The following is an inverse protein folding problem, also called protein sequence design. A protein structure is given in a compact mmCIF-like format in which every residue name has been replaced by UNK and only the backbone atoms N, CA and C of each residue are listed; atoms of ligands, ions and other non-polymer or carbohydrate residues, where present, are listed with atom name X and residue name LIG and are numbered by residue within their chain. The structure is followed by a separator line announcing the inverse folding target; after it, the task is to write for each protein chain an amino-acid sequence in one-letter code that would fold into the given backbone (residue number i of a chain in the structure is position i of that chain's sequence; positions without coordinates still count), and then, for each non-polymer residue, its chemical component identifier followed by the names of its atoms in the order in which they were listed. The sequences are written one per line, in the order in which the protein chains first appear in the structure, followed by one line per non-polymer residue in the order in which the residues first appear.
data_IF_201544693081
#
_entry.id   IF_201544693081
#
_cell.length_a   1.000
_cell.length_b   1.000
_cell.length_c   1.000
_cell.angle_alpha   90.00
_cell.angle_beta   90.00
_cell.angle_gamma   90.00
#
_symmetry.space_group_name_H-M   'P 1'
#
loop_
_entity.id
_entity.type
_entity.pdbx_description
1 polymer ?
#
# COMPACT_ATOMS: atom_id res chain seq x y z
N UNK A 1 16.86 13.61 27.65
CA UNK A 1 16.18 12.34 28.64
C UNK A 1 15.31 11.86 27.35
N UNK A 2 15.07 10.63 27.40
CA UNK A 2 14.21 9.60 25.78
C UNK A 2 12.91 9.65 26.95
N UNK A 3 11.57 10.05 26.14
CA UNK A 3 10.44 10.09 26.84
C UNK A 3 9.58 9.00 25.79
N UNK A 4 10.13 8.83 24.06
CA UNK A 4 9.24 7.68 23.87
C UNK A 4 10.14 7.10 23.20
N UNK A 5 10.34 5.88 23.29
CA UNK A 5 11.18 4.79 22.35
C UNK A 5 10.31 3.85 21.34
N UNK A 6 10.33 4.00 19.82
CA UNK A 6 9.53 3.56 19.10
C UNK A 6 10.44 2.05 18.19
N UNK A 7 9.70 1.15 18.17
CA UNK A 7 10.31 0.57 17.05
C UNK A 7 9.50 0.71 15.65
N UNK A 8 10.09 0.68 14.87
CA UNK A 8 9.26 0.75 13.81
C UNK A 8 10.23 -0.49 12.31
N UNK A 9 9.28 -1.35 11.80
CA UNK A 9 9.65 -1.98 10.75
C UNK A 9 8.52 -2.08 10.00
N UNK A 10 8.78 -2.63 8.67
CA UNK A 10 7.46 -2.83 7.17
C UNK A 10 8.43 -3.85 6.55
N UNK A 11 7.59 -3.79 5.16
CA UNK A 11 7.79 -4.64 4.46
C UNK A 11 7.89 -6.15 4.53
N UNK A 12 7.21 -6.56 5.70
CA UNK A 12 6.91 -7.92 6.05
C UNK A 12 7.16 -8.97 4.89
N UNK A 13 6.05 -8.78 3.82
CA UNK A 13 5.83 -9.88 2.59
C UNK A 13 5.75 -10.91 3.22
N UNK A 14 4.79 -11.85 3.96
CA UNK A 14 4.93 -12.69 4.66
C UNK A 14 6.16 -13.47 5.21
N UNK A 15 7.12 -12.71 5.57
CA UNK A 15 9.03 -13.03 6.02
C UNK A 15 8.81 -13.07 7.66
N UNK A 16 8.27 -14.30 8.01
CA UNK A 16 7.96 -14.49 9.81
C UNK A 16 8.73 -14.40 10.10
N UNK A 17 10.60 -14.93 9.71
CA UNK A 17 11.44 -14.83 10.47
C UNK A 17 11.72 -13.65 10.75
N UNK A 18 11.86 -12.21 10.01
CA UNK A 18 11.50 -11.13 11.00
C UNK A 18 10.96 -10.74 11.68
N UNK A 19 9.43 -11.07 12.09
CA UNK A 19 8.86 -10.93 13.69
C UNK A 19 9.49 -11.59 14.44
N UNK A 20 9.72 -13.22 14.28
CA UNK A 20 10.51 -13.80 15.34
C UNK A 20 12.07 -13.44 15.81
N UNK A 21 12.77 -12.48 15.39
CA UNK A 21 13.84 -11.75 15.26
C UNK A 21 13.28 -10.22 16.09
N UNK A 22 12.37 -9.79 16.01
CA UNK A 22 11.77 -8.77 16.48
C UNK A 22 11.74 -8.98 18.26
N UNK A 23 10.48 -10.00 18.36
CA UNK A 23 10.03 -11.05 19.46
C UNK A 23 11.42 -10.97 20.26
N UNK A 24 12.29 -11.70 20.18
CA UNK A 24 13.53 -11.47 20.68
C UNK A 24 14.05 -10.40 20.97
N UNK A 25 14.57 -9.64 20.41
CA UNK A 25 14.92 -8.32 20.99
C UNK A 25 14.05 -7.57 21.58
N UNK A 26 12.58 -7.43 21.33
CA UNK A 26 11.77 -6.84 22.45
C UNK A 26 12.10 -7.64 23.97
N UNK A 27 12.41 -8.73 23.67
CA UNK A 27 12.46 -9.58 25.26
C UNK A 27 13.28 -8.90 25.59
N UNK A 28 14.70 -9.18 25.01
CA UNK A 28 16.16 -8.77 25.59
C UNK A 28 16.04 -7.35 25.84
N UNK A 29 15.56 -6.19 25.54
CA UNK A 29 15.39 -5.06 25.75
C UNK A 29 14.59 -4.14 26.77
N UNK A 30 13.63 -5.42 27.00
CA UNK A 30 12.88 -5.07 28.79
C UNK A 30 13.49 -5.72 29.31
N UNK A 31 14.42 -7.22 29.64
CA UNK A 31 15.52 -7.63 30.70
C UNK A 31 16.70 -6.50 30.70
N UNK A 32 16.84 -5.61 29.60
CA UNK A 32 18.22 -4.96 29.84
C UNK A 32 17.65 -3.14 30.38
N UNK A 33 16.57 -3.24 30.72
CA UNK A 33 15.67 -2.13 31.60
C UNK A 33 15.20 -0.90 30.45
N UNK A 34 14.99 -1.23 28.98
CA UNK A 34 15.40 -0.35 27.39
C UNK A 34 13.89 -0.58 27.07
N UNK A 35 12.92 -0.94 27.49
CA UNK A 35 11.72 -1.29 26.71
C UNK A 35 11.38 -0.51 25.36
N UNK A 36 10.73 -0.64 24.99
CA UNK A 36 10.05 -0.31 23.28
C UNK A 36 8.68 0.00 24.31
N UNK A 37 8.27 1.00 23.72
CA UNK A 37 6.77 1.56 24.07
C UNK A 37 5.77 1.41 22.89
N UNK A 38 6.35 1.63 21.66
CA UNK A 38 5.30 1.19 20.64
C UNK A 38 6.11 0.56 19.24
N UNK A 39 5.17 -0.17 19.01
CA UNK A 39 5.58 -0.59 17.47
C UNK A 39 4.69 0.18 16.84
N UNK A 40 5.62 0.44 15.34
CA UNK A 40 5.00 1.32 14.09
C UNK A 40 5.35 0.42 12.88
N UNK A 41 4.23 -0.38 12.49
CA UNK A 41 4.05 -0.85 10.97
C UNK A 41 3.32 -0.38 10.07
N UNK A 42 4.30 -0.15 9.01
CA UNK A 42 3.80 0.60 8.13
C UNK A 42 3.27 -0.18 6.52
N UNK A 43 2.44 -1.03 6.94
CA UNK A 43 1.90 -1.95 5.47
C UNK A 43 3.13 -2.68 4.87
N UNK A 44 2.58 -3.22 4.07
CA UNK A 44 2.85 -4.77 3.14
C UNK A 44 3.34 -5.83 3.47
N UNK A 45 1.98 -5.95 4.28
CA UNK A 45 2.13 -7.42 4.98
C UNK A 45 2.01 -8.69 4.15
N UNK A 46 1.09 -8.56 2.72
CA UNK A 46 1.64 -9.54 1.77
C UNK A 46 2.19 -8.75 0.44
N UNK A 47 3.40 -9.68 -0.28
CA UNK A 47 3.84 -9.38 -1.22
C UNK A 47 2.68 -9.21 -2.18
N UNK A 48 2.08 -8.29 -2.96
CA UNK A 48 1.61 -8.07 -3.92
C UNK A 48 2.01 -8.36 -5.52
N UNK A 49 3.48 -8.44 -5.34
CA UNK A 49 4.24 -9.02 -6.46
C UNK A 49 5.05 -10.34 -7.09
N UNK A 50 4.20 -10.56 -7.85
CA UNK A 50 4.94 -12.12 -8.52
C UNK A 50 5.94 -12.11 -8.48
N UNK A 51 6.46 -13.49 -8.29
CA UNK A 51 8.20 -14.22 -8.61
C UNK A 51 8.95 -13.71 -9.94
N UNK A 52 8.41 -13.15 -10.83
CA UNK A 52 8.55 -13.09 -11.79
C UNK A 52 9.31 -11.46 -11.70
N UNK A 53 9.52 -11.15 -11.12
CA UNK A 53 10.40 -10.10 -10.98
C UNK A 53 11.63 -9.14 -9.97
N UNK A 54 11.37 -10.29 -8.87
CA UNK A 54 12.37 -10.31 -7.50
C UNK A 54 13.37 -11.18 -7.09
N UNK A 55 14.30 -11.19 -7.63
CA UNK A 55 15.39 -11.77 -7.41
C UNK A 55 16.03 -11.99 -5.71
N UNK A 56 14.94 -11.39 -4.71
CA UNK A 56 15.43 -11.83 -3.09
C UNK A 56 14.43 -12.35 -2.34
N UNK A 57 14.25 -13.67 -2.74
CA UNK A 57 13.82 -14.43 -1.35
C UNK A 57 13.22 -15.75 -2.30
N UNK A 58 14.47 -16.98 -2.45
CA UNK A 58 13.85 -18.14 -3.31
C UNK A 58 13.26 -19.02 -2.68
N UNK A 59 12.66 -19.18 -1.61
CA UNK A 59 11.99 -20.36 -1.29
C UNK A 59 10.87 -20.45 -0.65
N UNK A 60 9.64 -19.08 -0.66
CA UNK A 60 8.52 -19.51 -0.04
C UNK A 60 7.57 -18.89 -1.18
N UNK A 61 7.29 -19.91 -1.45
CA UNK A 61 5.29 -19.40 -2.40
C UNK A 61 4.80 -18.46 -1.74
N UNK A 62 4.30 -17.56 -2.11
CA UNK A 62 3.92 -16.06 -1.71
C UNK A 62 2.40 -16.02 -1.12
N UNK A 63 1.82 -16.14 -1.00
CA UNK A 63 0.10 -15.67 -0.92
C UNK A 63 -0.45 -15.39 -2.10
N UNK A 64 0.06 -14.21 -2.78
CA UNK A 64 -0.46 -14.11 -4.19
C UNK A 64 0.42 -14.90 -5.20
N UNK A 65 1.46 -14.87 -5.62
CA UNK A 65 2.07 -16.35 -5.83
C UNK A 65 0.72 -17.87 -6.20
N UNK A 66 0.67 -18.10 -5.05
CA UNK A 66 -0.44 -19.61 -4.35
C UNK A 66 -1.54 -19.31 -5.55
N UNK A 67 -2.31 -17.91 -5.03
CA UNK A 67 -3.29 -17.83 -5.84
C UNK A 67 -3.47 -18.02 -7.06
N UNK A 68 -2.29 -17.43 -7.93
CA UNK A 68 -2.01 -17.39 -9.20
C UNK A 68 -1.89 -18.43 -9.80
N UNK A 69 -1.30 -19.22 -8.95
CA UNK A 69 -0.95 -20.89 -9.55
C UNK A 69 -2.37 -21.70 -9.35
N UNK A 70 -2.96 -21.73 -8.63
CA UNK A 70 -4.57 -22.30 -8.54
C UNK A 70 -5.73 -21.81 -9.29
N UNK A 71 -5.47 -20.56 -9.77
CA UNK A 71 -6.38 -19.57 -10.26
C UNK A 71 -6.03 -20.32 -12.09
N UNK A 72 -4.47 -20.50 -12.32
CA UNK A 72 -4.00 -20.70 -13.64
C UNK A 72 -4.46 -22.42 -13.86
N UNK A 73 -4.15 -23.10 -12.68
CA UNK A 73 -4.43 -24.56 -12.65
C UNK A 73 -5.96 -24.86 -13.29
N UNK A 74 -6.86 -23.90 -12.33
CA UNK A 74 -8.62 -24.15 -12.75
C UNK A 74 -8.62 -23.69 -13.82
N UNK A 75 -8.31 -22.40 -14.25
CA UNK A 75 -8.08 -22.16 -16.02
C UNK A 75 -8.10 -23.12 -17.08
N UNK A 76 -6.68 -24.17 -16.90
CA UNK A 76 -6.25 -24.56 -17.93
C UNK A 76 -6.80 -25.93 -17.89
N UNK A 77 -7.35 -26.51 -16.44
CA UNK A 77 -8.54 -28.08 -16.43
C UNK A 77 -8.90 -28.16 -17.89
N UNK A 78 -8.71 -29.30 -18.69
CA UNK A 78 -9.15 -30.02 -19.42
C UNK A 78 -11.01 -29.71 -19.50
N UNK A 79 -11.43 -30.05 -18.39
CA UNK A 79 -13.37 -29.66 -18.06
C UNK A 79 -13.52 -28.16 -18.26
N UNK A 80 -12.65 -27.33 -18.32
CA UNK A 80 -12.69 -25.72 -18.12
C UNK A 80 -12.85 -25.33 -19.58
N UNK A 81 -11.42 -25.89 -20.04
CA UNK A 81 -11.15 -25.40 -21.57
C UNK A 81 -12.16 -26.07 -22.22
N UNK A 82 -12.77 -27.29 -22.14
CA UNK A 82 -13.56 -27.72 -23.35
C UNK A 82 -14.95 -27.31 -23.25
N UNK A 83 -15.46 -26.33 -21.77
CA UNK A 83 -17.00 -25.95 -21.62
C UNK A 83 -16.90 -24.68 -22.13
N UNK A 84 -15.45 -23.93 -21.94
CA UNK A 84 -15.09 -22.40 -22.78
C UNK A 84 -15.44 -22.86 -24.33
N UNK A 85 -14.79 -23.73 -24.99
CA UNK A 85 -14.91 -24.30 -26.03
C UNK A 85 -16.46 -24.41 -26.77
N UNK A 86 -16.81 -24.79 -25.84
CA UNK A 86 -18.38 -25.02 -26.01
C UNK A 86 -19.30 -24.08 -26.22
N UNK A 87 -19.13 -22.92 -25.17
CA UNK A 87 -19.59 -21.69 -24.72
C UNK A 87 -18.98 -20.72 -26.17
N UNK A 88 -17.89 -20.74 -26.23
CA UNK A 88 -17.20 -19.62 -27.33
C UNK A 88 -17.92 -20.67 -29.28
N UNK A 89 -18.35 -21.35 -28.66
CA UNK A 89 -18.99 -21.74 -30.05
C UNK A 89 -20.78 -21.64 -30.10
N UNK A 90 -21.54 -21.60 -29.00
CA UNK A 90 -22.50 -21.27 -28.90
C UNK A 90 -22.66 -19.77 -29.25
N UNK A 91 -21.57 -18.58 -28.54
CA UNK A 91 -21.79 -17.44 -28.88
C UNK A 91 -21.15 -16.96 -29.73
N UNK A 92 -20.57 -17.71 -30.90
CA UNK A 92 -20.08 -17.48 -32.45
C UNK A 92 -20.92 -17.93 -33.06
N UNK A 93 -21.83 -18.89 -33.39
CA UNK A 93 -23.00 -19.72 -34.04
C UNK A 93 -24.23 -18.58 -33.82
N UNK A 94 -24.41 -17.98 -32.79
CA UNK A 94 -25.66 -16.57 -32.46
C UNK A 94 -24.92 -15.42 -33.13
N UNK A 95 -24.16 -15.34 -33.39
CA UNK A 95 -23.30 -14.01 -33.63
C UNK A 95 -23.80 -13.14 -34.62
N UNK A 96 -23.94 -12.24 -34.85
CA UNK A 96 -24.38 -11.15 -36.23
C UNK A 96 -23.41 -11.11 -36.89
N UNK A 97 -23.22 -10.82 -38.33
CA UNK A 97 -22.32 -10.64 -39.21
C UNK A 97 -21.34 -9.19 -38.66
N UNK A 98 -21.46 -8.66 -37.60
CA UNK A 98 -21.11 -7.58 -36.92
C UNK A 98 -20.04 -7.96 -35.43
N UNK A 99 -20.42 -9.49 -34.69
CA UNK A 99 -19.96 -9.69 -34.11
C UNK A 99 -20.78 -9.71 -32.62
N UNK A 100 -22.04 -8.97 -33.11
CA UNK A 100 -22.82 -8.84 -31.79
C UNK A 100 -24.02 -10.31 -31.17
N UNK A 101 -24.02 -10.76 -30.06
CA UNK A 101 -24.76 -11.91 -29.78
C UNK A 101 -25.81 -11.50 -29.91
N UNK A 102 -27.05 -12.34 -30.40
CA UNK A 102 -28.35 -12.37 -30.92
C UNK A 102 -28.58 -13.49 -30.00
N UNK A 103 -28.91 -12.98 -28.43
CA UNK A 103 -29.30 -13.48 -27.16
C UNK A 103 -30.74 -14.03 -27.16
N UNK A 104 -31.98 -13.63 -28.08
CA UNK A 104 -32.85 -14.20 -28.42
C UNK A 104 -32.89 -15.54 -29.15
N UNK A 105 -32.13 -15.73 -30.08
CA UNK A 105 -31.89 -17.09 -31.04
C UNK A 105 -30.99 -17.93 -29.95
N UNK A 106 -30.44 -18.08 -28.43
CA UNK A 106 -30.12 -19.08 -27.95
C UNK A 106 -30.98 -20.35 -27.32
N UNK A 107 -31.34 -21.29 -27.26
CA UNK A 107 -32.02 -21.57 -26.25
C UNK A 107 -32.23 -21.37 -25.07
N UNK A 108 -32.85 -21.23 -24.00
CA UNK A 108 -33.03 -20.81 -22.67
C UNK A 108 -32.28 -21.81 -21.89
N UNK A 109 -32.07 -22.88 -22.26
CA UNK A 109 -31.12 -24.03 -21.68
C UNK A 109 -30.11 -24.21 -21.69
N UNK A 110 -29.19 -23.47 -22.70
CA UNK A 110 -28.20 -23.59 -23.17
C UNK A 110 -27.51 -22.25 -22.12
N UNK A 111 -27.93 -20.46 -22.25
CA UNK A 111 -28.03 -19.68 -21.72
C UNK A 111 -28.52 -20.12 -20.27
N UNK A 112 -29.02 -20.71 -19.45
CA UNK A 112 -29.14 -21.61 -18.09
C UNK A 112 -27.88 -22.02 -17.90
N UNK A 113 -27.33 -22.89 -18.56
CA UNK A 113 -26.34 -23.74 -18.34
C UNK A 113 -24.87 -22.47 -18.56
N UNK A 114 -24.89 -21.76 -19.18
CA UNK A 114 -23.29 -20.51 -19.22
C UNK A 114 -23.79 -20.27 -17.99
N UNK A 115 -24.38 -19.70 -17.86
CA UNK A 115 -24.58 -18.66 -16.55
C UNK A 115 -24.71 -19.55 -15.34
N UNK A 116 -25.38 -20.59 -15.21
CA UNK A 116 -24.98 -21.71 -14.10
C UNK A 116 -23.44 -21.90 -14.07
N UNK A 117 -22.67 -22.20 -15.05
CA UNK A 117 -21.00 -22.32 -15.43
C UNK A 117 -20.49 -20.88 -14.89
N UNK A 118 -20.47 -20.22 -15.42
CA UNK A 118 -20.24 -19.01 -14.65
C UNK A 118 -20.13 -18.29 -13.25
N UNK A 119 -21.45 -18.83 -12.74
CA UNK A 119 -21.31 -18.29 -11.39
C UNK A 119 -20.91 -19.82 -10.28
N UNK A 120 -20.69 -20.92 -10.86
CA UNK A 120 -19.86 -21.96 -10.76
C UNK A 120 -18.02 -21.64 -10.50
N UNK A 121 -17.82 -21.27 -11.39
CA UNK A 121 -16.53 -20.36 -11.72
C UNK A 121 -15.75 -19.31 -10.69
N UNK A 122 -17.19 -18.66 -10.48
CA UNK A 122 -17.11 -17.54 -9.35
C UNK A 122 -16.86 -17.53 -8.29
N UNK A 123 -17.57 -18.70 -7.87
CA UNK A 123 -17.43 -19.79 -6.91
C UNK A 123 -16.06 -20.15 -5.97
N UNK A 124 -15.80 -20.54 -7.19
CA UNK A 124 -14.28 -21.40 -7.12
C UNK A 124 -13.42 -20.65 -6.77
N UNK A 125 -13.17 -19.65 -7.50
CA UNK A 125 -11.94 -18.70 -7.57
C UNK A 125 -12.05 -17.83 -6.53
N UNK A 126 -13.25 -17.05 -6.42
CA UNK A 126 -13.50 -16.49 -4.92
C UNK A 126 -13.47 -17.74 -3.63
N UNK A 127 -13.42 -18.93 -3.90
CA UNK A 127 -13.00 -19.86 -2.51
C UNK A 127 -11.43 -20.20 -2.70
N UNK A 128 -10.82 -19.72 -3.77
CA UNK A 128 -9.28 -19.83 -3.81
C UNK A 128 -8.58 -18.99 -3.14
N UNK A 129 -8.99 -17.60 -3.57
CA UNK A 129 -8.72 -16.61 -2.91
C UNK A 129 -8.26 -16.51 -2.12
N UNK A 130 -9.78 -16.30 -0.87
CA UNK A 130 -10.39 -16.43 0.35
C UNK A 130 -9.38 -17.59 1.09
N UNK A 131 -9.57 -18.42 0.67
CA UNK A 131 -8.58 -19.77 1.48
C UNK A 131 -7.18 -19.57 1.51
N UNK A 132 -6.59 -18.86 0.60
CA UNK A 132 -5.33 -18.54 0.78
C UNK A 132 -5.19 -17.16 1.40
N UNK A 133 -5.64 -16.31 1.38
CA UNK A 133 -5.87 -14.65 1.94
C UNK A 133 -6.60 -15.17 3.43
N UNK A 134 -7.03 -15.95 3.62
CA UNK A 134 -7.29 -15.90 5.27
C UNK A 134 -6.51 -16.96 6.25
N UNK A 135 -5.47 -17.99 5.50
CA UNK A 135 -5.03 -18.36 5.98
C UNK A 135 -3.00 -17.70 6.20
N UNK A 136 -2.92 -16.88 5.32
CA UNK A 136 -1.71 -15.59 5.30
C UNK A 136 -1.99 -14.90 6.70
N UNK A 137 -3.45 -14.65 6.46
CA UNK A 137 -3.82 -13.31 7.71
C UNK A 137 -4.08 -13.81 8.99
N UNK A 138 -4.54 -15.38 9.07
CA UNK A 138 -4.22 -16.47 10.38
C UNK A 138 -3.18 -16.50 10.93
N UNK A 139 -2.17 -16.65 10.32
CA UNK A 139 -0.70 -17.09 10.49
C UNK A 139 0.21 -15.48 11.14
N UNK A 140 -0.74 -14.35 10.21
CA UNK A 140 -0.29 -13.27 10.98
C UNK A 140 -0.44 -12.29 12.00
N UNK A 141 -1.69 -12.84 12.05
CA UNK A 141 -2.83 -12.38 13.75
C UNK A 141 -1.87 -13.54 14.71
N UNK A 142 -1.64 -14.60 14.50
CA UNK A 142 -1.16 -15.90 15.56
C UNK A 142 0.57 -14.78 15.77
N UNK A 143 1.47 -14.73 14.66
CA UNK A 143 2.89 -13.87 14.73
C UNK A 143 3.08 -12.08 15.62
N UNK A 144 1.89 -11.76 15.11
CA UNK A 144 1.61 -10.31 15.59
C UNK A 144 1.03 -10.27 17.17
N UNK A 145 0.11 -10.97 17.85
CA UNK A 145 -0.49 -11.62 19.03
C UNK A 145 0.77 -11.49 20.09
N UNK A 146 1.94 -12.41 19.67
CA UNK A 146 3.43 -12.51 20.11
C UNK A 146 3.80 -11.38 20.61
N UNK A 147 3.70 -10.37 19.36
CA UNK A 147 5.11 -8.99 19.46
C UNK A 147 3.74 -8.52 20.43
N UNK A 148 2.32 -8.14 20.25
CA UNK A 148 1.49 -7.22 21.34
C UNK A 148 1.57 -7.67 22.79
N UNK A 149 2.21 -8.76 23.26
CA UNK A 149 2.61 -9.30 24.43
C UNK A 149 3.27 -8.03 25.29
N UNK A 150 4.51 -7.41 24.39
CA UNK A 150 5.49 -6.88 24.83
C UNK A 150 5.07 -5.20 24.25
N UNK A 151 4.50 -5.28 23.52
CA UNK A 151 4.43 -3.71 23.35
C UNK A 151 3.11 -3.27 22.40
N UNK A 152 2.18 -2.02 22.23
CA UNK A 152 1.69 -2.01 21.42
C UNK A 152 1.55 -1.76 20.03
N UNK A 153 0.64 -1.83 18.92
CA UNK A 153 1.04 -2.22 17.43
C UNK A 153 0.51 -1.31 17.01
N UNK A 154 0.64 -0.34 16.26
CA UNK A 154 -0.01 1.51 15.47
C UNK A 154 0.44 0.94 14.25
N UNK A 155 -0.39 1.10 13.07
CA UNK A 155 -0.54 0.08 11.50
C UNK A 155 -1.17 1.08 10.74
N UNK A 156 -0.97 1.41 9.32
CA UNK A 156 -1.87 1.61 8.65
C UNK A 156 -1.66 0.83 7.34
N UNK A 157 -3.00 1.06 6.75
CA UNK A 157 -2.89 -0.34 5.31
C UNK A 157 -2.44 1.10 3.96
N UNK A 158 -1.64 0.17 3.01
CA UNK A 158 -1.83 0.60 1.59
C UNK A 158 -2.60 -0.14 0.34
N UNK A 159 -2.54 0.42 -0.51
CA UNK A 159 -3.75 -0.16 -1.68
C UNK A 159 -2.86 -1.34 -2.15
N UNK A 160 -1.50 -1.40 -1.74
CA UNK A 160 -0.89 -2.70 -1.74
C UNK A 160 -1.27 -3.67 -0.88
N UNK A 161 -1.95 -3.40 0.44
CA UNK A 161 -2.37 -4.03 1.39
C UNK A 161 -3.93 -4.94 0.94
N UNK A 162 -4.09 -5.51 1.40
CA UNK A 162 -5.78 -6.50 1.59
C UNK A 162 -5.92 -5.64 2.83
N UNK A 163 -7.59 -5.81 2.73
CA UNK A 163 -8.66 -4.77 3.29
C UNK A 163 -8.75 -6.14 4.43
N UNK A 164 -8.93 -7.56 4.75
CA UNK A 164 -8.19 -8.62 5.06
C UNK A 164 -7.43 -8.24 6.36
N UNK A 165 -6.48 -7.62 6.65
CA UNK A 165 -5.96 -6.98 7.24
C UNK A 165 -6.63 -6.46 8.85
N UNK A 166 -7.57 -5.53 8.61
CA UNK A 166 -8.46 -5.08 9.15
C UNK A 166 -9.53 -6.05 10.01
N UNK A 167 -10.10 -7.17 9.37
CA UNK A 167 -11.09 -8.21 9.74
C UNK A 167 -10.05 -8.93 10.79
N UNK A 168 -9.03 -9.60 10.61
CA UNK A 168 -8.09 -10.58 10.62
C UNK A 168 -7.00 -9.92 12.15
N UNK A 169 -7.10 -8.52 12.18
CA UNK A 169 -5.97 -8.13 12.48
C UNK A 169 -6.30 -7.14 13.53
N UNK A 170 -7.30 -6.79 13.79
CA UNK A 170 -8.27 -5.66 14.60
C UNK A 170 -7.78 -5.87 16.35
N UNK A 171 -7.87 -7.21 16.74
CA UNK A 171 -7.39 -7.35 18.00
C UNK A 171 -5.83 -7.61 18.36
N UNK A 172 -5.14 -7.44 17.16
CA UNK A 172 -3.53 -7.30 17.35
C UNK A 172 -2.98 -5.91 17.50
N UNK A 173 -3.73 -5.35 16.20
CA UNK A 173 -3.04 -4.14 15.86
C UNK A 173 -4.33 -3.01 15.58
N UNK A 174 -3.65 -1.77 16.25
CA UNK A 174 -4.48 -0.82 16.32
C UNK A 174 -4.13 0.11 15.02
N UNK A 175 -5.20 0.15 13.88
CA UNK A 175 -5.22 0.61 12.53
C UNK A 175 -5.49 2.17 12.73
N UNK A 176 -4.45 3.27 12.31
CA UNK A 176 -4.59 4.48 12.45
C UNK A 176 -5.27 5.61 11.65
N UNK A 177 -5.59 4.08 10.40
CA UNK A 177 -6.74 5.01 9.34
C UNK A 177 -7.71 4.89 9.45
N UNK A 178 -8.30 3.53 10.29
CA UNK A 178 -9.76 3.31 11.17
C UNK A 178 -10.33 4.22 12.50
N UNK A 179 -8.98 4.74 13.13
CA UNK A 179 -9.50 5.59 14.18
C UNK A 179 -10.80 6.80 14.04
N UNK A 180 -11.45 6.54 14.60
CA UNK A 180 -13.23 7.30 14.09
C UNK A 180 -12.67 8.97 14.14
N UNK A 181 -13.58 9.98 13.60
CA UNK A 181 -14.03 10.76 12.87
C UNK A 181 -14.13 11.79 14.94
N UNK A 182 -14.37 10.71 15.94
CA UNK A 182 -14.54 12.13 17.05
C UNK A 182 -13.61 11.93 17.56
N UNK A 183 -12.46 10.46 17.73
CA UNK A 183 -11.24 10.61 18.72
C UNK A 183 -10.28 10.64 17.51
N UNK A 184 -9.98 11.80 17.42
CA UNK A 184 -9.12 12.62 16.65
C UNK A 184 -7.49 12.05 16.13
N UNK A 185 -7.27 11.41 17.17
CA UNK A 185 -6.00 10.89 17.19
C UNK A 185 -5.91 9.73 18.17
N UNK A 186 -4.74 8.67 18.03
CA UNK A 186 -4.48 7.77 19.08
C UNK A 186 -3.67 9.13 19.82
N UNK A 187 -3.80 8.76 21.69
CA UNK A 187 -2.60 9.35 22.40
C UNK A 187 -1.50 8.29 23.05
N UNK A 188 -0.07 8.47 22.56
CA UNK A 188 0.92 7.08 23.55
C UNK A 188 1.16 8.31 24.69
N UNK A 189 1.29 7.56 25.66
CA UNK A 189 1.48 8.20 27.20
C UNK A 189 3.03 7.53 27.08
N UNK A 190 4.36 8.84 26.84
CA UNK A 190 5.24 8.90 27.15
C UNK A 190 6.25 8.51 28.44
N UNK A 191 7.24 9.10 29.08
CA UNK A 191 7.50 9.17 30.06
C UNK A 191 7.54 10.70 30.89
N UNK A 192 7.82 10.50 32.36
CA UNK A 192 7.13 11.74 32.76
C UNK A 192 6.06 12.53 32.21
N UNK A 193 5.22 11.75 32.01
CA UNK A 193 4.06 12.68 31.41
C UNK A 193 3.85 13.20 30.65
N UNK A 194 4.65 13.39 29.77
CA UNK A 194 4.73 13.39 28.03
C UNK A 194 4.03 12.88 27.02
N UNK A 195 2.89 13.45 26.81
CA UNK A 195 1.98 12.61 25.46
C UNK A 195 2.59 13.06 24.40
N UNK A 196 2.27 11.65 23.26
CA UNK A 196 2.82 11.77 21.78
C UNK A 196 1.26 11.26 21.36
N UNK A 197 1.14 11.81 20.53
CA UNK A 197 -0.14 12.37 19.50
C UNK A 197 0.21 11.11 18.07
N UNK A 198 -0.65 10.50 17.46
CA UNK A 198 -0.07 9.48 16.69
C UNK A 198 -1.74 9.80 15.86
N UNK A 199 -1.05 9.95 14.15
CA UNK A 199 -2.30 9.58 13.13
C UNK A 199 -1.50 8.90 11.94
N UNK A 200 -2.59 8.85 11.39
CA UNK A 200 -2.41 8.07 9.74
C UNK A 200 -2.93 8.19 9.20
N UNK A 201 -2.65 7.79 7.48
CA UNK A 201 -3.34 8.07 6.61
C UNK A 201 -2.88 6.54 5.64
N UNK A 202 -3.64 6.31 4.97
CA UNK A 202 -3.40 5.44 4.03
C UNK A 202 -2.59 5.43 3.35
N UNK A 203 -2.52 6.56 2.50
CA UNK A 203 -1.15 7.19 1.62
C UNK A 203 -1.08 6.32 0.29
N UNK A 204 -1.47 5.91 -0.79
CA UNK A 204 -1.15 4.81 -1.57
C UNK A 204 -1.59 5.25 -2.74
N UNK A 205 -0.35 5.32 -3.85
CA UNK A 205 -0.21 5.08 -5.46
C UNK A 205 0.52 4.44 -5.97
N UNK A 206 0.21 3.24 -5.38
CA UNK A 206 0.59 1.98 -6.10
C UNK A 206 -0.07 1.30 -6.84
N UNK A 207 -0.17 0.74 -7.87
CA UNK A 207 -0.63 -0.30 -8.68
C UNK A 207 -0.04 -1.61 -8.45
N UNK A 208 -1.58 -2.37 -7.64
CA UNK A 208 -0.34 -3.61 -7.18
C UNK A 208 -0.70 -4.25 -9.05
N UNK A 209 0.68 -4.94 -8.90
CA UNK A 209 0.70 -6.27 -10.02
C UNK A 209 0.27 -7.03 -10.76
N UNK A 210 -0.80 -7.31 -9.23
CA UNK A 210 -1.53 -8.41 -9.79
C UNK A 210 -3.02 -8.00 -10.78
N UNK A 211 -3.01 -6.80 -10.87
CA UNK A 211 -4.36 -6.27 -11.22
C UNK A 211 -3.72 -6.12 -12.93
N UNK A 212 -2.44 -5.94 -13.06
CA UNK A 212 -2.08 -6.64 -14.86
C UNK A 212 -2.68 -7.93 -15.63
N UNK A 213 -3.23 -8.58 -14.43
CA UNK A 213 -3.69 -10.16 -15.32
C UNK A 213 -5.06 -10.12 -15.29
N UNK A 214 -5.63 -9.65 -16.40
CA UNK A 214 -6.77 -9.78 -16.71
C UNK A 214 -7.84 -11.15 -15.94
N UNK A 215 -7.24 -11.76 -15.91
CA UNK A 215 -8.02 -13.33 -15.19
C UNK A 215 -8.08 -13.58 -14.46
N UNK A 216 -7.24 -12.77 -13.50
CA UNK A 216 -7.06 -12.65 -12.23
C UNK A 216 -7.61 -11.55 -11.28
N UNK A 217 -7.50 -10.27 -12.07
CA UNK A 217 -7.74 -8.87 -11.66
C UNK A 217 -9.42 -8.95 -10.95
N UNK A 218 -10.17 -9.84 -11.35
CA UNK A 218 -11.39 -9.56 -11.14
C UNK A 218 -11.52 -10.57 -9.80
N UNK A 219 -10.69 -11.05 -9.36
CA UNK A 219 -11.13 -11.86 -7.88
C UNK A 219 -10.28 -11.27 -7.12
N UNK A 220 -9.22 -10.72 -7.52
CA UNK A 220 -8.23 -10.25 -6.48
C UNK A 220 -7.85 -8.60 -6.11
N UNK A 221 -8.53 -8.01 -6.84
CA UNK A 221 -9.08 -6.41 -6.80
C UNK A 221 -10.40 -6.38 -5.45
N UNK A 222 -11.41 -6.84 -5.90
CA UNK A 222 -12.38 -6.95 -3.98
C UNK A 222 -11.25 -6.60 -3.07
N UNK A 223 -10.36 -7.51 -2.67
CA UNK A 223 -9.76 -7.69 -1.51
C UNK A 223 -8.66 -6.55 -1.15
N UNK A 224 -8.38 -5.70 -2.29
CA UNK A 224 -7.41 -4.98 -1.54
C UNK A 224 -7.85 -3.26 -1.46
N UNK A 225 -7.11 -2.46 -0.80
CA UNK A 225 -7.43 -1.10 -0.23
C UNK A 225 -7.57 -0.20 -1.67
N UNK A 226 -8.40 0.39 -1.56
CA UNK A 226 -9.16 1.11 -2.84
C UNK A 226 -7.94 2.12 -3.31
N UNK A 227 -7.48 1.85 -4.26
CA UNK A 227 -7.11 2.66 -5.57
C UNK A 227 -6.89 4.24 -5.71
N UNK A 228 -8.06 5.04 -5.51
CA UNK A 228 -8.40 6.01 -5.74
C UNK A 228 -8.08 6.85 -5.22
N UNK A 229 -7.70 7.04 -4.10
CA UNK A 229 -7.05 8.16 -3.27
C UNK A 229 -5.96 8.80 -3.60
N UNK A 230 -5.27 7.85 -4.36
CA UNK A 230 -4.06 8.73 -4.73
C UNK A 230 -4.18 9.22 -6.34
N UNK A 231 -5.28 9.65 -6.80
CA UNK A 231 -5.15 10.54 -7.77
C UNK A 231 -5.06 11.73 -7.21
N UNK A 232 -3.98 13.21 -7.77
CA UNK A 232 -3.66 14.15 -7.31
C UNK A 232 -4.88 14.88 -8.45
N UNK A 233 -6.17 15.68 -7.31
CA UNK A 233 -7.24 16.38 -7.87
C UNK A 233 -7.08 17.36 -9.09
N UNK A 234 -5.56 18.76 -9.02
CA UNK A 234 -5.63 19.16 -9.62
C UNK A 234 -5.11 18.44 -11.66
N UNK A 235 -4.17 16.96 -11.37
CA UNK A 235 -3.95 16.38 -12.07
C UNK A 235 -5.53 16.27 -13.28
N UNK A 236 -6.09 15.42 -12.37
CA UNK A 236 -7.40 15.27 -13.18
C UNK A 236 -8.12 16.26 -13.66
N UNK A 237 -8.21 17.44 -12.82
CA UNK A 237 -8.56 18.89 -13.18
C UNK A 237 -8.10 19.37 -14.50
N UNK A 238 -7.02 19.08 -14.48
CA UNK A 238 -6.54 19.55 -15.37
C UNK A 238 -6.52 18.51 -16.95
N UNK A 239 -6.29 16.91 -16.59
CA UNK A 239 -6.95 16.27 -17.74
C UNK A 239 -8.48 16.14 -18.43
N UNK A 240 -9.13 16.69 -16.78
CA UNK A 240 -10.56 16.53 -17.43
C UNK A 240 -10.59 18.16 -18.64
N UNK A 241 -10.29 19.62 -18.35
CA UNK A 241 -10.35 20.88 -18.91
C UNK A 241 -9.75 20.29 -20.27
N UNK A 242 -8.78 19.60 -20.47
CA UNK A 242 -7.39 19.04 -21.43
C UNK A 242 -8.89 18.46 -22.57
N UNK A 243 -9.53 17.50 -21.89
CA UNK A 243 -10.52 16.71 -22.49
C UNK A 243 -11.96 17.70 -23.23
N UNK A 244 -12.36 18.53 -22.41
CA UNK A 244 -13.62 19.31 -22.57
C UNK A 244 -13.00 20.38 -24.15
N UNK A 245 -12.11 21.00 -23.61
CA UNK A 245 -11.09 21.96 -24.78
C UNK A 245 -11.28 20.77 -26.42
N UNK A 246 -10.91 19.95 -26.14
CA UNK A 246 -10.79 18.94 -27.37
C UNK A 246 -12.21 18.51 -27.82
N UNK A 247 -12.95 18.34 -27.09
CA UNK A 247 -14.20 18.63 -27.64
C UNK A 247 -15.17 19.49 -28.35
N UNK A 248 -14.41 20.89 -28.34
CA UNK A 248 -14.63 22.10 -29.14
C UNK A 248 -13.19 22.53 -30.26
N UNK A 249 -11.93 21.86 -29.94
CA UNK A 249 -10.52 22.63 -30.62
C UNK A 249 -9.54 21.41 -30.76
N UNK A 250 -9.79 20.95 -31.84
CA UNK A 250 -8.32 19.54 -32.12
C UNK A 250 -7.73 19.53 -31.98
N UNK A 251 -6.53 21.11 -31.99
CA UNK A 251 -5.59 21.22 -32.02
C UNK A 251 -5.17 21.42 -30.45
N UNK A 252 -6.01 21.37 -29.97
CA UNK A 252 -5.84 21.31 -28.18
C UNK A 252 -4.53 19.57 -27.74
N UNK A 253 -4.73 19.03 -28.54
CA UNK A 253 -4.10 17.43 -28.51
C UNK A 253 -2.75 17.58 -29.30
N UNK A 254 -2.58 18.82 -30.26
CA UNK A 254 -1.10 18.68 -30.98
C UNK A 254 0.25 18.73 -30.01
N UNK A 255 0.35 18.85 -29.40
CA UNK A 255 1.53 18.76 -28.22
C UNK A 255 1.44 16.91 -27.23
N UNK A 256 0.29 16.59 -27.59
CA UNK A 256 0.38 14.93 -26.59
C UNK A 256 1.61 14.04 -27.79
N UNK A 257 2.10 13.17 -26.95
CA UNK A 257 2.28 11.95 -27.83
C UNK A 257 1.37 11.53 -28.33
N UNK A 258 2.15 10.62 -29.80
CA UNK A 258 0.95 9.77 -30.64
C UNK A 258 -0.11 8.58 -30.76
N UNK A 259 0.74 8.06 -28.73
CA UNK A 259 -0.55 6.97 -28.54
C UNK A 259 -1.36 7.84 -28.34
N UNK A 260 -1.60 8.88 -27.20
CA UNK A 260 -2.63 9.69 -26.28
C UNK A 260 -3.54 10.39 -27.68
N UNK A 261 -2.72 10.95 -28.15
CA UNK A 261 -3.66 11.34 -29.61
C UNK A 261 -4.40 10.67 -30.75
N UNK A 262 -3.84 9.47 -30.94
CA UNK A 262 -4.54 8.35 -31.49
C UNK A 262 -5.81 7.70 -30.50
N UNK A 263 -5.95 7.45 -28.92
CA UNK A 263 -6.98 7.22 -28.24
C UNK A 263 -7.62 8.23 -28.25
N UNK A 264 -7.35 9.71 -27.70
CA UNK A 264 -8.53 10.83 -27.94
C UNK A 264 -9.24 10.73 -29.36
N UNK A 265 -8.59 10.88 -30.56
CA UNK A 265 -9.45 10.76 -31.68
C UNK A 265 -10.18 9.84 -31.54
N UNK A 266 -9.69 8.28 -31.75
CA UNK A 266 -10.70 7.18 -31.73
C UNK A 266 -12.35 7.60 -30.50
N UNK A 267 -11.39 7.98 -29.39
CA UNK A 267 -13.14 7.91 -28.46
C UNK A 267 -13.73 9.48 -29.54
N UNK A 268 -13.24 10.24 -29.52
CA UNK A 268 -14.25 11.70 -30.42
C UNK A 268 -15.12 10.67 -31.73
N UNK A 269 -14.35 9.94 -32.57
CA UNK A 269 -14.96 9.29 -33.58
C UNK A 269 -16.11 8.30 -33.29
N UNK A 270 -15.84 7.85 -32.41
CA UNK A 270 -17.10 6.85 -31.55
C UNK A 270 -18.09 7.61 -30.68
N UNK A 271 -17.72 8.56 -31.30
CA UNK A 271 -18.69 9.55 -29.70
C UNK A 271 -18.54 9.75 -28.14
N UNK A 272 -18.02 9.05 -27.91
CA UNK A 272 -17.36 8.61 -26.36
C UNK A 272 -16.68 9.52 -25.45
N UNK A 273 -16.27 10.40 -26.23
CA UNK A 273 -15.38 11.80 -25.48
C UNK A 273 -16.12 12.53 -24.22
N UNK A 274 -17.43 12.55 -24.59
CA UNK A 274 -18.63 13.24 -23.75
C UNK A 274 -18.65 12.21 -22.76
N UNK A 275 -18.84 10.86 -22.33
CA UNK A 275 -19.02 9.77 -21.52
C UNK A 275 -18.01 9.23 -20.63
N UNK A 276 -16.44 9.75 -21.08
CA UNK A 276 -15.23 9.53 -20.73
C UNK A 276 -15.30 11.10 -19.47
N UNK A 277 -15.98 12.40 -20.19
CA UNK A 277 -15.03 13.77 -19.52
C UNK A 277 -16.75 13.29 -18.33
N UNK A 278 -17.68 13.06 -18.23
CA UNK A 278 -19.01 12.74 -17.40
C UNK A 278 -17.95 11.51 -16.39
N UNK A 279 -17.56 10.58 -16.80
CA UNK A 279 -16.87 9.56 -15.84
C UNK A 279 -15.65 9.61 -15.36
N UNK A 280 -14.65 10.65 -15.87
CA UNK A 280 -13.80 11.81 -15.05
C UNK A 280 -14.21 12.82 -14.07
N UNK A 281 -15.34 13.60 -13.85
CA UNK A 281 -15.80 14.50 -13.51
C UNK A 281 -16.49 13.59 -12.18
N UNK A 282 -17.03 12.63 -12.69
CA UNK A 282 -17.64 12.29 -11.24
C UNK A 282 -17.02 11.42 -10.54
N UNK A 283 -15.63 11.07 -11.01
CA UNK A 283 -14.42 10.03 -9.92
C UNK A 283 -13.62 11.63 -9.16
N UNK A 284 -13.34 12.62 -10.39
CA UNK A 284 -13.17 13.82 -9.67
C UNK A 284 -13.73 14.28 -8.11
N UNK A 285 -15.33 13.87 -8.08
CA UNK A 285 -16.46 14.60 -7.42
C UNK A 285 -16.22 13.80 -6.16
N UNK A 286 -15.68 12.49 -6.29
CA UNK A 286 -16.02 11.36 -5.22
C UNK A 286 -14.60 11.50 -4.54
N UNK A 287 -13.32 11.41 -5.44
CA UNK A 287 -12.17 11.90 -4.68
C UNK A 287 -11.82 13.35 -4.10
N UNK A 288 -12.39 14.49 -4.43
CA UNK A 288 -12.50 15.48 -3.61
C UNK A 288 -13.75 15.16 -2.51
N UNK A 289 -14.70 14.37 -2.07
CA UNK A 289 -15.65 14.48 -1.24
C UNK A 289 -14.71 13.10 -0.06
N UNK A 290 -13.97 12.57 -0.85
CA UNK A 290 -12.98 11.31 -0.14
C UNK A 290 -12.41 11.96 0.75
N UNK A 291 -11.33 13.04 0.19
CA UNK A 291 -10.30 13.94 0.57
C UNK A 291 -10.65 15.00 1.37
N UNK A 292 -11.63 14.99 1.58
CA UNK A 292 -12.66 16.63 2.27
C UNK A 292 -12.73 15.55 3.87
N UNK A 293 -13.70 14.06 3.71
CA UNK A 293 -13.83 13.26 4.73
C UNK A 293 -12.42 12.83 5.49
N UNK A 294 -11.09 12.84 4.61
CA UNK A 294 -9.64 12.46 5.24
C UNK A 294 -9.25 13.74 5.50
N UNK A 295 -9.19 14.72 5.13
CA UNK A 295 -9.01 16.37 6.01
C UNK A 295 -9.56 16.42 7.02
N UNK A 296 -11.33 16.56 6.86
CA UNK A 296 -11.95 16.34 8.43
C UNK A 296 -11.44 15.18 9.41
N UNK A 297 -11.02 13.87 9.69
CA UNK A 297 -10.66 13.40 10.00
C UNK A 297 -9.30 13.62 10.96
N UNK A 298 -8.77 14.24 9.90
CA UNK A 298 -7.32 14.82 10.15
C UNK A 298 -6.93 15.81 10.97
N UNK A 299 -8.25 16.98 11.24
CA UNK A 299 -8.26 18.14 11.04
C UNK A 299 -7.68 19.32 11.86
N UNK A 300 -6.51 18.97 13.12
CA UNK A 300 -5.96 19.53 13.70
C UNK A 300 -4.36 19.72 13.32
N UNK A 301 -4.10 20.38 12.53
CA UNK A 301 -3.01 20.37 12.11
C UNK A 301 -1.89 20.99 13.01
N UNK A 302 -1.77 21.19 14.36
CA UNK A 302 -1.26 21.53 14.67
C UNK A 302 -0.67 20.29 16.19
N UNK A 303 -1.16 19.04 16.19
CA UNK A 303 -1.34 18.33 17.01
C UNK A 303 -0.84 17.39 16.78
N UNK A 304 0.08 16.88 15.99
CA UNK A 304 0.21 15.55 15.50
C UNK A 304 2.12 15.40 15.73
N UNK A 305 2.36 14.95 16.86
CA UNK A 305 3.70 14.45 17.03
C UNK A 305 4.70 13.25 16.36
N UNK A 306 3.54 12.26 15.80
CA UNK A 306 4.10 11.11 14.80
C UNK A 306 3.04 11.08 13.58
N UNK A 307 3.52 10.77 12.78
CA UNK A 307 2.49 10.28 11.51
C UNK A 307 2.85 9.26 10.74
N UNK A 308 1.93 8.57 10.62
CA UNK A 308 2.08 7.13 10.41
C UNK A 308 1.67 7.53 8.35
N UNK A 309 2.02 6.58 7.36
CA UNK A 309 1.92 6.57 6.08
C UNK A 309 2.48 5.64 5.40
N UNK A 310 1.15 4.57 4.87
CA UNK A 310 2.17 3.60 3.85
C UNK A 310 3.28 3.88 3.02
N UNK A 311 3.34 5.23 2.21
CA UNK A 311 4.27 5.43 1.75
C UNK A 311 5.05 6.78 1.73
N UNK A 312 6.05 6.66 1.70
CA UNK A 312 7.34 8.12 1.33
C UNK A 312 7.66 8.69 0.21
N UNK A 313 7.13 9.86 -0.17
CA UNK A 313 7.27 10.38 -2.11
C UNK A 313 7.98 11.66 -1.53
N UNK A 314 9.14 11.50 -2.34
CA UNK A 314 9.50 12.74 -2.82
C UNK A 314 8.56 14.04 -3.80
N UNK A 315 8.75 15.19 -3.76
CA UNK A 315 8.04 15.92 -4.60
C UNK A 315 8.34 16.07 -6.52
N UNK A 316 8.34 14.96 -6.73
CA UNK A 316 9.42 14.87 -7.96
C UNK A 316 7.96 14.79 -9.58
N UNK A 317 7.13 14.62 -9.04
CA UNK A 317 6.29 14.73 -10.68
C UNK A 317 5.75 13.47 -11.13
N UNK A 318 6.55 12.21 -9.95
CA UNK A 318 6.11 10.88 -10.46
C UNK A 318 5.15 10.28 -9.69
N UNK A 319 3.87 10.64 -9.57
CA UNK A 319 2.55 10.07 -8.46
C UNK A 319 3.39 10.62 -7.01
N UNK A 320 3.21 12.19 -7.36
CA UNK A 320 2.92 12.78 -5.90
C UNK A 320 2.06 12.59 -4.61
N UNK A 321 2.88 12.29 -3.51
CA UNK A 321 1.89 12.03 -1.92
C UNK A 321 0.59 13.01 -2.28
N UNK A 322 -0.20 12.22 -1.56
CA UNK A 322 -1.53 12.85 -1.06
C UNK A 322 -1.64 14.59 -0.48
N UNK A 323 -1.76 15.45 -0.82
CA UNK A 323 -1.89 16.85 -0.79
C UNK A 323 -2.17 16.52 0.99
N UNK A 324 -3.01 15.48 1.50
CA UNK A 324 -3.34 15.71 2.72
C UNK A 324 -1.87 14.83 3.60
N UNK A 325 -0.96 13.65 2.95
CA UNK A 325 0.15 13.43 3.35
C UNK A 325 1.33 14.94 3.65
N UNK A 326 1.10 15.68 2.49
CA UNK A 326 2.36 16.69 2.62
C UNK A 326 1.51 17.57 3.59
N UNK A 327 0.02 18.25 4.02
CA UNK A 327 -0.24 19.01 4.79
C UNK A 327 0.11 18.35 6.30
N UNK A 328 -0.06 17.20 6.78
CA UNK A 328 -0.23 16.29 7.65
C UNK A 328 1.71 16.55 8.26
N UNK A 329 2.30 15.69 7.49
CA UNK A 329 3.64 15.57 7.42
C UNK A 329 4.54 16.67 7.95
N UNK A 330 4.30 17.63 7.55
CA UNK A 330 5.00 18.99 7.38
C UNK A 330 5.07 19.61 9.18
N UNK A 331 4.34 19.46 9.42
CA UNK A 331 3.42 19.33 11.03
C UNK A 331 3.57 18.26 12.26
N UNK A 332 4.48 17.25 11.74
CA UNK A 332 4.98 16.01 12.68
C UNK A 332 6.23 16.54 12.94
N UNK A 333 6.66 16.13 14.24
CA UNK A 333 7.91 15.92 14.47
C UNK A 333 8.54 14.07 14.09
N UNK A 334 8.21 13.66 13.52
CA UNK A 334 8.05 11.91 12.99
C UNK A 334 7.30 11.45 12.35
N UNK A 335 7.30 11.10 11.15
CA UNK A 335 7.50 10.55 10.12
C UNK A 335 7.37 8.86 9.22
N UNK A 336 6.52 8.32 9.64
CA UNK A 336 7.09 7.06 9.40
C UNK A 336 6.59 5.98 8.30
N UNK A 337 7.20 5.80 7.56
CA UNK A 337 6.66 5.40 6.12
C UNK A 337 6.97 3.72 5.71
N UNK A 338 6.24 2.87 4.76
CA UNK A 338 6.77 1.40 5.01
C UNK A 338 7.55 1.17 3.15
N UNK A 339 6.44 1.26 2.32
CA UNK A 339 6.45 0.97 0.49
C UNK A 339 7.66 2.16 -0.02
N UNK A 340 8.64 1.54 -0.41
CA UNK A 340 9.82 2.22 -1.25
C UNK A 340 10.15 1.71 -2.46
N UNK A 341 10.32 3.17 -3.62
CA UNK A 341 10.84 2.79 -4.42
C UNK A 341 12.01 3.96 -4.86
N UNK A 342 13.01 3.75 -5.50
CA UNK A 342 14.25 4.51 -5.54
C UNK A 342 14.61 5.84 -5.54
N UNK A 343 13.79 6.78 -5.25
CA UNK A 343 13.91 8.31 -4.96
C UNK A 343 13.00 8.66 -3.64
N UNK A 344 13.44 9.18 -2.53
CA UNK A 344 12.52 9.22 -1.17
C UNK A 344 13.36 10.41 -0.77
N UNK A 345 12.62 11.45 0.17
CA UNK A 345 13.00 12.79 0.88
C UNK A 345 13.36 12.74 1.63
N UNK A 346 15.06 13.24 1.74
CA UNK A 346 16.05 12.43 2.78
C UNK A 346 17.37 12.97 1.90
N UNK A 347 16.93 13.32 0.45
CA UNK A 347 17.99 13.28 -0.40
C UNK A 347 19.19 12.11 -0.54
N UNK A 348 19.25 11.18 0.40
CA UNK A 348 19.85 9.85 0.38
C UNK A 348 19.44 8.98 0.64
N UNK A 349 19.13 7.90 -0.53
CA UNK A 349 18.83 6.25 0.02
C UNK A 349 19.67 5.81 0.90
N UNK A 350 19.29 4.56 1.59
CA UNK A 350 19.91 4.08 2.42
C UNK A 350 21.72 3.57 2.20
N UNK A 351 21.39 3.33 0.62
CA UNK A 351 22.79 3.55 -0.18
C UNK A 351 24.07 4.49 0.05
N UNK A 352 22.96 5.77 0.04
CA UNK A 352 24.09 6.85 0.37
C UNK A 352 24.19 7.16 1.10
N UNK A 353 23.38 6.89 2.45
CA UNK A 353 23.78 7.11 3.66
C UNK A 353 24.79 6.34 3.98
N UNK A 354 25.01 4.96 3.68
CA UNK A 354 26.23 3.91 4.03
C UNK A 354 27.28 4.41 2.90
N UNK A 355 27.20 5.21 1.76
CA UNK A 355 28.14 5.66 1.61
C UNK A 355 28.56 7.14 2.07
N UNK A 356 28.46 7.83 2.44
CA UNK A 356 28.46 8.77 3.76
C UNK A 356 29.51 8.15 5.14
N UNK A 357 28.47 6.94 5.45
CA UNK A 357 29.48 6.31 6.18
C UNK A 357 30.90 5.38 6.22
N UNK A 358 30.94 5.80 4.87
CA UNK A 358 31.75 4.75 4.13
C UNK A 358 33.00 5.83 4.00
N UNK A 359 32.74 6.76 3.38
CA UNK A 359 33.50 7.99 2.79
C UNK A 359 33.61 9.17 3.80
N UNK A 360 33.35 9.48 4.96
CA UNK A 360 33.70 9.95 6.25
C UNK A 360 35.19 9.18 6.67
N UNK A 361 36.13 10.32 6.83
CA UNK A 361 37.65 10.00 7.55
C UNK A 361 37.72 10.48 8.98
N UNK A 362 36.66 11.20 9.27
CA UNK A 362 36.33 11.17 10.65
C UNK A 362 35.31 10.54 11.50
N UNK A 363 35.26 9.17 11.51
CA UNK A 363 33.91 8.51 12.02
C UNK A 363 34.13 8.71 13.26
N UNK A 364 33.31 9.76 14.15
CA UNK A 364 32.61 8.71 15.44
C UNK A 364 31.95 7.47 15.61
N UNK A 365 32.20 6.47 16.32
CA UNK A 365 31.56 5.59 17.09
C UNK A 365 31.01 5.72 18.75
N UNK A 366 29.60 4.82 18.46
CA UNK A 366 29.03 4.90 20.00
C UNK A 366 29.36 3.17 20.64
N UNK A 367 28.77 3.35 21.80
CA UNK A 367 28.95 1.51 21.82
C UNK A 367 27.23 1.40 22.25
N UNK A 368 26.22 0.78 21.27
CA UNK A 368 24.93 -0.24 21.36
C UNK A 368 25.21 -1.39 21.48
N UNK A 369 24.55 -1.73 22.61
CA UNK A 369 24.21 -3.09 22.93
C UNK A 369 25.73 -3.64 23.16
N UNK A 370 26.93 -3.32 23.56
CA UNK A 370 28.40 -3.66 23.98
C UNK A 370 28.89 -3.57 22.11
N UNK A 371 28.21 -3.43 20.85
CA UNK A 371 28.89 -3.38 19.70
C UNK A 371 29.23 -1.79 19.83
N UNK A 372 30.57 -1.70 19.22
CA UNK A 372 31.05 0.04 18.53
C UNK A 372 30.35 0.14 17.18
N UNK A 373 29.55 1.16 16.83
CA UNK A 373 28.71 1.33 15.54
C UNK A 373 29.04 2.81 15.30
N UNK A 374 29.31 3.12 14.01
CA UNK A 374 29.40 4.57 13.69
C UNK A 374 28.12 5.52 13.84
N UNK A 375 28.65 6.84 14.00
CA UNK A 375 27.36 7.78 14.39
C UNK A 375 27.27 8.18 13.01
N UNK A 376 26.26 9.13 12.75
CA UNK A 376 25.83 9.86 11.49
C UNK A 376 25.38 11.10 12.26
N UNK A 377 25.54 12.27 11.91
CA UNK A 377 25.08 13.44 12.20
C UNK A 377 23.92 13.95 11.05
N UNK A 378 22.50 14.39 11.02
CA UNK A 378 21.50 14.65 9.83
C UNK A 378 21.16 16.00 10.38
N UNK A 379 20.76 16.69 9.51
CA UNK A 379 19.78 17.60 9.57
C UNK A 379 18.58 17.43 10.27
N UNK A 380 17.87 18.24 11.30
CA UNK A 380 16.62 17.60 11.88
C UNK A 380 15.35 17.47 10.68
N UNK A 381 15.42 18.17 9.98
CA UNK A 381 14.51 17.97 8.62
C UNK A 381 14.69 17.29 8.29
N UNK A 382 15.63 16.17 8.07
CA UNK A 382 15.68 15.32 7.21
C UNK A 382 15.64 13.52 8.16
N UNK A 383 15.65 13.83 9.13
CA UNK A 383 15.68 12.10 9.97
C UNK A 383 13.98 12.53 10.61
N UNK A 384 13.26 13.45 10.12
CA UNK A 384 11.55 13.42 10.36
C UNK A 384 11.21 12.41 9.54
N UNK A 385 11.60 11.99 8.30
CA UNK A 385 11.20 10.57 7.32
C UNK A 385 11.70 9.63 7.58
N UNK A 386 11.22 8.45 8.35
CA UNK A 386 11.61 6.66 8.38
C UNK A 386 11.05 5.98 7.78
N UNK A 387 12.41 5.16 7.23
CA UNK A 387 11.74 3.92 6.34
C UNK A 387 13.07 2.71 6.73
N UNK A 388 12.36 1.45 7.32
CA UNK A 388 13.58 0.52 7.12
C UNK A 388 13.73 -0.27 6.06
N UNK A 389 12.71 0.18 5.35
CA UNK A 389 12.60 -1.28 3.95
C UNK A 389 13.21 -2.60 4.27
N UNK A 390 12.90 -3.34 3.81
CA UNK A 390 12.90 -5.00 3.91
C UNK A 390 14.30 -4.93 4.34
N UNK A 391 15.24 -5.02 4.90
CA UNK A 391 16.42 -5.40 5.54
C UNK A 391 16.65 -5.60 7.00
N UNK A 392 16.09 -4.04 7.64
CA UNK A 392 16.42 -3.33 8.53
C UNK A 392 15.00 -3.49 9.33
N UNK A 393 15.37 -2.57 10.69
CA UNK A 393 14.33 -2.25 11.78
C UNK A 393 14.77 -1.22 12.24
N UNK A 394 14.30 -0.05 12.95
CA UNK A 394 14.77 1.44 13.40
C UNK A 394 14.42 1.06 14.74
N UNK A 395 14.85 2.03 15.68
CA UNK A 395 14.43 2.08 17.02
C UNK A 395 14.55 3.46 16.73
N UNK A 396 13.86 4.57 17.36
CA UNK A 396 13.65 5.88 17.66
C UNK A 396 13.51 5.85 18.80
N UNK A 397 14.31 7.08 19.59
CA UNK A 397 13.82 7.85 20.66
C UNK A 397 13.42 8.91 20.16
N UNK A 398 12.77 9.56 20.99
CA UNK A 398 11.94 10.72 21.32
C UNK A 398 12.33 11.28 22.46
N UNK A 399 12.23 12.97 22.53
CA UNK A 399 12.49 13.95 23.92
C UNK A 399 11.49 14.21 24.21
N UNK A 400 11.92 15.10 25.09
CA UNK A 400 10.48 16.05 26.05
C UNK A 400 9.84 17.07 25.18
N UNK A 401 10.27 17.77 24.27
CA UNK A 401 10.23 18.39 22.70
C UNK A 401 9.39 17.76 22.19
N UNK A 402 9.51 16.30 21.71
CA UNK A 402 8.79 15.27 21.17
C UNK A 402 9.57 15.48 20.00
N UNK A 403 10.40 15.59 19.93
CA UNK A 403 11.22 15.74 18.96
C UNK A 403 12.17 14.31 18.68
N UNK A 404 13.11 13.39 17.00
CA UNK A 404 13.28 12.61 17.27
C UNK A 404 15.14 12.81 17.74
N UNK A 405 15.37 12.61 18.85
CA UNK A 405 16.61 12.80 19.43
C UNK A 405 17.76 11.82 18.46
N UNK A 406 17.51 9.95 18.53
CA UNK A 406 18.33 9.17 18.28
C UNK A 406 17.24 8.31 17.16
N UNK A 407 18.43 8.35 16.45
CA UNK A 407 17.71 6.80 15.62
C UNK A 407 19.16 5.44 15.48
N UNK A 408 17.96 3.73 15.79
CA UNK A 408 19.43 3.20 15.80
C UNK A 408 19.14 2.42 14.47
N UNK A 409 19.66 1.39 14.23
CA UNK A 409 19.24 1.20 12.63
C UNK A 409 19.64 -0.38 13.25
N UNK A 410 19.50 -1.50 13.08
CA UNK A 410 19.13 -2.50 12.96
C UNK A 410 19.08 -3.53 11.52
N UNK A 411 19.78 -4.86 11.40
CA UNK A 411 19.73 -5.70 10.63
C UNK A 411 18.75 -7.21 11.12
N UNK A 412 18.01 -7.49 10.27
CA UNK A 412 16.94 -8.56 10.56
C UNK A 412 17.86 -10.18 10.99
N UNK A 413 19.59 -9.63 10.05
CA UNK A 413 20.45 -11.24 10.12
C UNK A 413 21.17 -11.62 11.45
#
# INVERSE_FOLDING_TARGET
MVELRTLHFTDLHEDYDKISVIGEFLKKRKEQGSSIDAIFFTGDFIDAHSKDIRDHNKDVDKTIDLIIANIQQFVNHPDYVNTQKAIQKIVKEHSDANGKVELDKIPKSEIDNIAHFEQTKVQILNSIVQKHINAAYQKMAEEFAKLKQHTPIYSVLGNHDLKHAYEHLDEVVDFLDRVDYNEKSVTINGKNGVQFRLKGDQNTFEFPKCYSYDEIRPFLKPHFIDYDLGNNSKNQEKEIKLLESYQTNDSVIDNLNDESKKVLKKLKEEGRLNDVIISKREALTQLINKKGQERSRLSLPDEVDIYLTHKLHLNNGYGGSSEITQEYSANASGVHGGHFHALQIGGYNLEELMEIFEGDENKEYTVVDGKEIPVVYIDDDRLRYLNPGTQHFLVTDYNSDKKIKEVVVYDFN
#
